data_IF_168450032355
#
_entry.id   IF_168450032355
#
_cell.length_a   1.000
_cell.length_b   1.000
_cell.length_c   1.000
_cell.angle_alpha   90.00
_cell.angle_beta   90.00
_cell.angle_gamma   90.00
#
_symmetry.space_group_name_H-M   'P 1'
#
loop_
_entity.id
_entity.type
_entity.pdbx_description
1 polymer ?
#
# COMPACT_ATOMS: atom_id res chain seq x y z
N UNK A 1 -16.13 10.31 -8.41
CA UNK A 1 -16.40 9.80 -8.06
C UNK A 1 -15.23 8.65 -7.57
N UNK A 2 -14.37 8.64 -6.29
CA UNK A 2 -13.28 7.68 -6.40
C UNK A 2 -13.50 6.28 -6.12
N UNK A 3 -12.73 5.59 -6.91
CA UNK A 3 -12.62 4.17 -7.50
C UNK A 3 -11.54 3.38 -6.76
N UNK A 4 -11.96 1.96 -6.11
CA UNK A 4 -11.43 1.48 -5.28
C UNK A 4 -10.65 0.08 -6.20
N UNK A 5 -9.39 -0.18 -6.68
CA UNK A 5 -8.36 -1.22 -6.95
C UNK A 5 -8.01 -2.06 -6.42
N UNK A 6 -8.34 -3.50 -5.97
CA UNK A 6 -7.50 -4.18 -5.40
C UNK A 6 -6.86 -5.01 -6.73
N UNK A 7 -5.10 -4.39 -5.92
CA UNK A 7 -4.08 -4.95 -6.56
C UNK A 7 -3.37 -6.25 -5.70
N UNK A 8 -4.18 -7.41 -5.41
CA UNK A 8 -3.83 -8.38 -4.26
C UNK A 8 -4.44 -9.37 -5.56
N UNK A 9 -3.81 -10.88 -5.18
CA UNK A 9 -4.44 -11.91 -5.92
C UNK A 9 -5.66 -12.23 -5.60
N UNK A 10 -6.37 -11.96 -4.31
CA UNK A 10 -7.36 -12.60 -3.65
C UNK A 10 -8.29 -11.57 -3.76
N UNK A 11 -9.78 -11.80 -3.21
CA UNK A 11 -10.53 -11.01 -3.06
C UNK A 11 -10.35 -10.45 -1.64
N UNK A 12 -10.68 -9.52 -1.43
CA UNK A 12 -10.90 -8.32 -0.08
C UNK A 12 -12.11 -7.88 0.89
N UNK A 13 -12.17 -8.96 2.40
CA UNK A 13 -13.74 -8.84 2.37
C UNK A 13 -13.77 -7.47 3.87
N UNK A 14 -14.00 -7.05 3.59
CA UNK A 14 -14.14 -5.81 4.58
C UNK A 14 -15.63 -6.02 5.38
N UNK A 15 -15.62 -5.43 6.62
CA UNK A 15 -16.58 -5.53 7.42
C UNK A 15 -16.92 -4.34 8.75
N UNK A 16 -17.82 -3.74 8.13
CA UNK A 16 -17.67 -2.11 8.63
C UNK A 16 -19.21 -1.62 9.10
N UNK A 17 -19.05 -1.85 10.49
CA UNK A 17 -20.17 -1.49 10.76
C UNK A 17 -21.35 -3.14 10.68
N UNK A 18 -22.27 -2.72 10.00
CA UNK A 18 -23.56 -3.96 9.78
C UNK A 18 -23.09 -4.45 8.34
N UNK A 19 -22.31 -3.61 7.49
CA UNK A 19 -22.47 -3.89 6.15
C UNK A 19 -21.09 -4.71 6.28
N UNK A 20 -20.53 -6.01 5.10
CA UNK A 20 -20.05 -6.67 4.05
C UNK A 20 -19.77 -6.40 2.87
N UNK A 21 -18.69 -5.83 2.86
CA UNK A 21 -18.42 -5.22 1.35
C UNK A 21 -16.94 -6.26 0.74
N UNK A 22 -17.02 -7.10 -0.37
CA UNK A 22 -16.25 -7.66 -1.14
C UNK A 22 -15.70 -6.89 -2.21
N UNK A 23 -14.29 -6.86 -2.24
CA UNK A 23 -13.63 -5.93 -3.31
C UNK A 23 -12.55 -7.36 -3.93
N UNK A 24 -13.39 -7.76 -5.09
CA UNK A 24 -13.14 -8.49 -6.23
C UNK A 24 -11.20 -8.09 -7.00
N UNK A 25 -10.17 -8.79 -6.75
CA UNK A 25 -8.97 -9.09 -7.15
C UNK A 25 -9.21 -8.46 -9.29
N UNK A 26 -8.46 -6.98 -9.11
CA UNK A 26 -8.97 -6.41 -10.89
C UNK A 26 -8.01 -7.00 -11.46
N UNK A 27 -7.21 -8.38 -11.42
CA UNK A 27 -6.38 -9.24 -12.36
C UNK A 27 -5.09 -9.01 -12.61
N UNK A 28 -4.76 -7.11 -11.78
CA UNK A 28 -3.35 -6.77 -12.32
C UNK A 28 -3.30 -6.81 -10.17
N UNK A 29 -1.61 -7.00 -10.12
CA UNK A 29 -0.79 -7.69 -9.24
C UNK A 29 -0.16 -7.36 -9.13
N UNK A 30 0.09 -6.02 -7.50
CA UNK A 30 0.92 -4.97 -7.40
C UNK A 30 2.22 -5.98 -6.18
N UNK A 31 3.56 -5.53 -6.22
CA UNK A 31 4.46 -6.73 -5.69
C UNK A 31 5.82 -5.66 -6.02
N UNK A 32 6.43 -6.47 -4.54
CA UNK A 32 7.90 -5.54 -4.64
C UNK A 32 8.51 -6.75 -4.00
N UNK A 33 9.78 -7.08 -4.01
CA UNK A 33 10.75 -8.14 -3.90
C UNK A 33 11.52 -7.28 -2.66
N UNK A 34 11.78 -7.97 -2.01
CA UNK A 34 12.30 -8.01 -0.35
C UNK A 34 13.64 -8.60 -0.36
N UNK A 35 14.74 -8.17 0.32
CA UNK A 35 15.91 -8.37 0.76
C UNK A 35 16.40 -8.28 1.85
N UNK A 36 16.75 -9.54 2.68
CA UNK A 36 17.35 -8.86 4.08
C UNK A 36 18.96 -8.75 3.93
N UNK A 37 18.73 -7.78 4.97
CA UNK A 37 20.69 -7.24 4.89
C UNK A 37 20.53 -7.06 6.40
N UNK A 38 21.86 -7.57 6.50
CA UNK A 38 22.60 -7.60 7.89
C UNK A 38 22.95 -6.12 8.39
N UNK A 39 22.38 -5.32 9.57
CA UNK A 39 22.76 -4.25 9.85
C UNK A 39 23.83 -3.83 10.66
N UNK A 40 23.87 -4.66 11.92
CA UNK A 40 24.28 -4.51 13.19
C UNK A 40 24.22 -6.26 13.79
N UNK A 41 24.94 -5.61 15.13
CA UNK A 41 24.42 -6.89 16.43
C UNK A 41 24.62 -5.94 17.43
N UNK A 42 23.76 -7.06 18.18
CA UNK A 42 23.21 -6.60 20.01
C UNK A 42 23.45 -7.66 20.51
N UNK A 43 24.42 -7.69 21.98
CA UNK A 43 24.45 -8.90 22.50
C UNK A 43 23.43 -8.67 23.61
N UNK A 44 22.41 -10.30 23.95
CA UNK A 44 21.80 -10.14 24.86
C UNK A 44 21.96 -11.32 25.67
N UNK A 45 22.18 -11.42 27.20
CA UNK A 45 22.71 -12.15 27.74
C UNK A 45 23.85 -12.71 27.30
N UNK A 46 24.92 -12.31 27.10
CA UNK A 46 25.97 -12.68 26.71
C UNK A 46 26.26 -13.16 25.35
N UNK A 47 25.24 -13.15 24.31
CA UNK A 47 24.94 -14.05 23.29
C UNK A 47 24.47 -12.84 21.99
N UNK A 48 25.84 -12.85 20.97
CA UNK A 48 25.56 -11.79 19.87
C UNK A 48 24.28 -12.40 18.98
N UNK A 49 23.47 -11.17 19.09
CA UNK A 49 22.31 -11.43 18.15
C UNK A 49 22.14 -10.55 16.78
N UNK A 50 22.22 -10.70 15.42
CA UNK A 50 22.18 -10.21 14.21
C UNK A 50 20.93 -9.45 14.30
N UNK A 51 21.29 -8.18 13.99
CA UNK A 51 20.11 -7.61 13.31
C UNK A 51 19.80 -7.32 12.07
N UNK A 52 19.28 -7.43 11.13
CA UNK A 52 19.01 -7.62 9.74
C UNK A 52 17.58 -6.72 9.47
N UNK A 53 17.88 -5.79 8.27
CA UNK A 53 16.79 -4.71 7.78
C UNK A 53 16.31 -5.45 6.63
N UNK A 54 14.95 -5.33 6.47
CA UNK A 54 14.63 -5.24 5.37
C UNK A 54 14.91 -4.11 4.64
N UNK A 55 15.06 -4.78 3.16
CA UNK A 55 15.02 -3.69 1.80
C UNK A 55 14.15 -4.30 0.78
N UNK A 56 13.08 -3.34 0.45
CA UNK A 56 12.80 -3.52 -0.24
C UNK A 56 12.98 -2.87 -2.16
N UNK A 57 12.68 -3.61 -2.95
CA UNK A 57 13.25 -3.80 -4.40
C UNK A 57 12.14 -2.69 -4.90
N UNK A 58 12.34 -2.46 -6.40
CA UNK A 58 11.28 -1.93 -7.29
C UNK A 58 10.23 -2.46 -7.16
N UNK A 59 8.94 -1.82 -6.79
CA UNK A 59 7.78 -2.24 -6.87
C UNK A 59 6.92 -2.32 -8.52
N UNK A 60 6.63 -3.27 -8.53
CA UNK A 60 5.64 -3.63 -9.87
C UNK A 60 4.33 -3.62 -9.44
N UNK A 61 4.08 -3.70 -10.81
CA UNK A 61 2.25 -3.91 -10.98
C UNK A 61 1.48 -2.59 -10.45
N UNK A 62 2.01 -1.92 -9.70
CA UNK A 62 1.08 -0.63 -8.84
C UNK A 62 1.14 0.66 -10.06
N UNK A 63 -0.42 1.28 -10.34
CA UNK A 63 -0.14 2.05 -11.45
C UNK A 63 0.23 3.40 -10.68
N UNK A 64 0.77 4.41 -11.57
CA UNK A 64 1.26 5.90 -11.82
C UNK A 64 0.06 6.58 -10.67
N UNK A 65 0.39 7.69 -9.87
CA UNK A 65 -0.24 8.60 -9.36
C UNK A 65 -1.68 9.04 -10.39
N UNK A 66 -2.88 9.11 -10.12
CA UNK A 66 -4.28 10.18 -10.62
C UNK A 66 -4.54 10.71 -9.98
N UNK A 67 -4.70 12.11 -9.79
CA UNK A 67 -5.75 13.31 -9.34
C UNK A 67 -6.72 13.75 -10.18
N UNK A 68 -7.70 13.93 -9.46
CA UNK A 68 -8.49 14.73 -9.53
C UNK A 68 -8.79 16.05 -9.72
N UNK A 69 -7.77 16.83 -9.23
CA UNK A 69 -7.75 18.43 -8.91
C UNK A 69 -6.60 18.63 -9.85
N UNK A 70 -5.90 17.85 -10.83
CA UNK A 70 -4.97 18.37 -11.41
C UNK A 70 -5.15 19.26 -12.81
N UNK A 71 -5.33 20.44 -12.71
CA UNK A 71 -5.43 21.55 -13.54
C UNK A 71 -4.53 21.19 -15.12
N UNK A 72 -3.60 20.48 -15.21
CA UNK A 72 -2.37 20.53 -16.02
C UNK A 72 -2.69 18.75 -16.83
N UNK A 73 -3.77 17.79 -15.84
CA UNK A 73 -3.15 16.33 -16.95
C UNK A 73 -4.26 16.30 -17.32
N UNK A 74 -4.35 16.56 -19.43
CA UNK A 74 -4.23 15.62 -20.33
C UNK A 74 -4.10 14.55 -20.16
N UNK A 75 -4.15 12.90 -19.42
CA UNK A 75 -3.59 11.78 -19.55
C UNK A 75 -3.33 11.71 -20.51
N UNK A 76 -1.90 11.12 -20.16
CA UNK A 76 -0.59 10.38 -20.69
C UNK A 76 0.61 10.11 -19.75
N UNK A 77 0.93 9.60 -18.46
CA UNK A 77 2.48 9.18 -18.08
C UNK A 77 3.38 9.69 -18.66
N UNK A 78 2.98 11.32 -18.00
CA UNK A 78 4.61 11.81 -17.57
C UNK A 78 4.55 13.41 -16.38
N UNK A 79 5.73 13.55 -15.71
CA UNK A 79 5.41 14.74 -14.43
C UNK A 79 4.49 15.23 -14.41
N UNK A 80 4.52 15.74 -13.58
CA UNK A 80 3.83 17.00 -12.73
C UNK A 80 5.38 18.31 -13.00
N UNK A 81 5.40 19.73 -13.56
CA UNK A 81 5.72 20.79 -13.60
C UNK A 81 6.18 21.56 -14.38
N UNK A 82 5.72 22.76 -15.24
CA UNK A 82 6.56 23.62 -15.91
C UNK A 82 8.18 24.44 -15.10
N UNK A 83 7.93 24.50 -14.19
CA UNK A 83 9.00 25.44 -13.76
C UNK A 83 9.66 25.25 -12.01
N UNK A 84 8.77 24.15 -10.92
CA UNK A 84 9.19 23.54 -9.75
C UNK A 84 9.51 22.14 -9.90
N UNK A 85 9.72 21.81 -8.89
CA UNK A 85 10.51 20.68 -8.68
C UNK A 85 10.07 19.59 -8.97
N UNK A 86 9.81 18.44 -9.64
CA UNK A 86 8.94 17.56 -10.36
C UNK A 86 9.49 16.06 -9.72
N UNK A 87 9.26 15.63 -8.39
CA UNK A 87 9.55 14.76 -8.05
C UNK A 87 8.43 13.57 -7.11
N UNK A 88 7.34 14.38 -6.12
CA UNK A 88 6.45 13.87 -5.39
C UNK A 88 4.76 14.14 -5.35
N UNK A 89 4.18 13.55 -5.90
CA UNK A 89 2.85 13.98 -5.25
C UNK A 89 2.27 13.86 -3.61
N UNK A 90 3.22 13.31 -3.54
CA UNK A 90 3.16 13.19 -1.43
C UNK A 90 3.50 14.86 -0.77
N UNK A 91 3.64 15.81 -1.51
CA UNK A 91 4.37 16.76 -1.47
C UNK A 91 3.32 18.13 -1.97
N UNK A 92 2.36 17.26 -2.28
CA UNK A 92 1.05 18.14 -3.25
C UNK A 92 -0.17 18.39 -1.89
N UNK A 93 -0.59 19.32 -1.75
CA UNK A 93 -1.25 19.51 -0.76
C UNK A 93 -2.55 19.53 -1.50
N UNK A 94 -2.77 19.44 -2.28
CA UNK A 94 -4.70 19.53 -3.46
C UNK A 94 -4.74 18.41 -3.92
N UNK A 95 -3.38 16.96 -3.67
CA UNK A 95 -3.99 15.78 -4.10
C UNK A 95 -5.01 15.13 -3.87
N UNK A 96 -5.76 14.48 -4.86
CA UNK A 96 -7.14 14.12 -4.39
C UNK A 96 -7.31 12.82 -5.36
N UNK A 97 -6.94 11.47 -5.09
CA UNK A 97 -6.72 10.46 -5.73
C UNK A 97 -7.94 10.12 -6.88
N UNK A 98 -8.34 9.95 -7.89
CA UNK A 98 -9.10 9.14 -8.28
C UNK A 98 -9.54 7.62 -8.67
N UNK A 99 -8.37 6.80 -7.78
CA UNK A 99 -8.60 5.67 -7.53
C UNK A 99 -7.31 5.49 -6.27
N UNK A 100 -7.68 4.30 -5.65
CA UNK A 100 -7.25 4.14 -4.41
C UNK A 100 -6.64 2.59 -4.91
N UNK A 101 -5.86 2.35 -4.56
CA UNK A 101 -5.11 0.84 -4.58
C UNK A 101 -5.24 0.01 -3.44
N UNK A 102 -5.50 -1.05 -3.47
CA UNK A 102 -5.54 -2.19 -2.09
C UNK A 102 -4.09 -2.74 -2.57
N UNK A 103 -3.36 -2.80 -1.97
CA UNK A 103 -2.28 -3.81 -1.83
C UNK A 103 -1.53 -4.59 -1.12
N UNK A 104 -0.44 -5.28 -0.65
CA UNK A 104 -0.25 -5.96 0.39
C UNK A 104 0.70 -4.89 1.19
N UNK A 105 1.04 -5.15 2.33
CA UNK A 105 1.52 -4.20 3.30
C UNK A 105 2.93 -4.08 2.93
N UNK A 106 3.62 -5.07 2.16
CA UNK A 106 4.56 -5.07 1.60
C UNK A 106 5.03 -4.00 0.64
N UNK A 107 4.02 -4.13 0.72
CA UNK A 107 3.79 -2.83 -1.32
C UNK A 107 3.77 -1.84 -0.87
N UNK A 108 2.84 -1.43 0.32
CA UNK A 108 2.64 -0.31 0.99
C UNK A 108 3.23 0.51 1.74
N UNK A 109 4.40 -0.77 2.74
CA UNK A 109 5.83 0.13 3.28
C UNK A 109 6.48 0.35 2.12
N UNK A 110 6.88 -0.16 0.83
CA UNK A 110 8.07 0.00 0.18
C UNK A 110 7.49 1.38 -0.76
N UNK A 111 6.16 2.15 -0.77
CA UNK A 111 6.22 2.92 -1.38
C UNK A 111 5.25 3.84 0.07
N UNK A 112 5.64 4.44 0.74
CA UNK A 112 5.29 5.15 2.55
C UNK A 112 5.29 6.44 1.86
N UNK A 113 4.13 7.09 2.40
CA UNK A 113 3.72 8.05 1.90
C UNK A 113 2.69 8.68 0.80
N UNK A 114 2.49 6.80 -0.22
CA UNK A 114 1.79 7.32 -1.18
C UNK A 114 0.26 7.33 -0.99
N UNK A 115 -0.70 8.64 -0.52
CA UNK A 115 -1.74 8.62 -0.66
C UNK A 115 -2.99 8.00 -1.40
N UNK A 116 -3.08 7.23 -2.26
CA UNK A 116 -3.74 6.63 -2.97
C UNK A 116 -3.52 5.24 -2.51
N UNK A 117 -2.44 4.84 -2.18
CA UNK A 117 -2.34 3.15 -1.70
C UNK A 117 -2.53 2.99 -0.32
N UNK A 118 -3.55 1.92 -0.22
CA UNK A 118 -3.46 1.53 1.19
C UNK A 118 -3.58 -0.07 1.40
N UNK A 119 -3.34 -0.74 2.61
CA UNK A 119 -3.69 -1.91 2.91
C UNK A 119 -4.09 -2.68 3.64
N UNK A 120 -5.21 -3.76 3.39
CA UNK A 120 -6.34 -4.23 5.02
C UNK A 120 -5.27 -4.45 6.05
N UNK A 121 -5.42 -4.39 7.14
CA UNK A 121 -5.43 -4.77 8.60
C UNK A 121 -5.88 -5.70 8.92
N UNK A 122 -4.50 -6.51 8.62
CA UNK A 122 -4.46 -7.85 9.17
C UNK A 122 -4.14 -7.73 10.53
N UNK A 123 -4.16 -6.62 11.39
CA UNK A 123 -3.49 -6.77 12.70
C UNK A 123 -4.93 -7.70 13.55
N UNK A 124 -4.40 -7.11 14.79
CA UNK A 124 -5.47 -7.49 16.24
C UNK A 124 -7.45 -7.01 16.11
N UNK A 125 -7.71 -5.86 14.82
CA UNK A 125 -8.45 -5.54 13.99
C UNK A 125 -9.40 -6.50 13.37
N UNK A 126 -8.62 -7.31 12.64
CA UNK A 126 -8.99 -8.60 11.77
C UNK A 126 -10.00 -9.13 12.18
N UNK A 127 -11.17 -9.53 11.60
CA UNK A 127 -12.30 -10.33 12.30
C UNK A 127 -11.76 -12.06 11.92
N UNK A 128 -11.63 -13.26 12.71
CA UNK A 128 -11.33 -14.49 12.14
C UNK A 128 -12.05 -15.30 12.39
N UNK A 129 -12.09 -16.59 11.79
CA UNK A 129 -12.77 -17.43 12.07
C UNK A 129 -12.27 -18.81 13.45
N UNK A 130 -13.25 -19.38 13.78
CA UNK A 130 -12.51 -20.24 14.54
C UNK A 130 -11.09 -21.03 14.32
N UNK A 131 -11.16 -21.42 12.94
CA UNK A 131 -9.27 -21.63 12.82
C UNK A 131 -8.22 -20.74 12.71
N UNK A 132 -8.57 -19.46 13.27
CA UNK A 132 -7.99 -18.01 13.75
C UNK A 132 -7.87 -17.24 11.79
N UNK A 133 -8.17 -17.89 10.97
CA UNK A 133 -7.99 -17.34 9.57
C UNK A 133 -8.84 -15.91 9.63
N UNK A 134 -8.05 -15.40 8.69
CA UNK A 134 -8.55 -14.09 8.17
C UNK A 134 -10.06 -13.83 7.62
N UNK A 135 -11.16 -13.68 7.65
CA UNK A 135 -12.04 -13.93 7.41
C UNK A 135 -13.15 -12.47 6.91
N UNK A 136 -12.52 -11.19 7.29
CA UNK A 136 -12.56 -9.98 6.79
C UNK A 136 -11.37 -8.83 7.71
N UNK A 137 -11.34 -8.10 7.15
CA UNK A 137 -11.02 -6.68 7.71
C UNK A 137 -12.02 -5.70 8.01
N UNK A 138 -11.90 -5.21 8.97
CA UNK A 138 -12.33 -3.61 9.79
C UNK A 138 -12.17 -2.54 9.19
N UNK A 139 -10.68 -2.25 8.91
CA UNK A 139 -10.28 -0.77 7.92
C UNK A 139 -9.32 -1.00 7.24
N UNK A 140 -8.36 -0.20 6.14
CA UNK A 140 -7.05 -0.03 5.99
C UNK A 140 -6.58 0.47 6.38
N UNK A 141 -5.00 0.36 6.49
CA UNK A 141 -3.76 1.02 6.85
C UNK A 141 -2.97 1.83 5.55
N UNK A 142 -2.04 2.77 6.02
CA UNK A 142 -1.16 3.30 5.56
C UNK A 142 -0.15 3.42 6.05
N UNK A 143 0.89 3.97 5.36
CA UNK A 143 2.74 3.93 5.89
C UNK A 143 2.84 5.01 5.61
#
# INVERSE_FOLDING_TARGET
MMRIVNLTPHEIVLQVSNKRITIPPSGRIARVATKQVYEDSVTVNGVEVPIYRTEFGKVEGLPPYSCLNCVHFKNNGGECDPEGQPDVPEQCDRFEPLEVYVVSSLVAQAVKGRKDVVAPDTGPTAIRNEQGQIVAVTRFQRW
#
